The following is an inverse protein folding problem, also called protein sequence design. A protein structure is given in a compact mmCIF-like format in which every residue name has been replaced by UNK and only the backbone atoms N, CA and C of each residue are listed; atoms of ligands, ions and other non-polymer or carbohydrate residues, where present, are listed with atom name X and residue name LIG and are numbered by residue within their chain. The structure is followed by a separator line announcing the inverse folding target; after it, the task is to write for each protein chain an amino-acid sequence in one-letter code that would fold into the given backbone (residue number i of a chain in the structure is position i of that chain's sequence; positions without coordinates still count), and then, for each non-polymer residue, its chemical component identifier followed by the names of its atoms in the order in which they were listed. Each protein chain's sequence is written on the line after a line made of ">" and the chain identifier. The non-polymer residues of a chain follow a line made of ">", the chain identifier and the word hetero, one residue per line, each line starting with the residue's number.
data_IF_458050053793
#
_entry.id   IF_458050053793
#
_cell.length_a   1.000
_cell.length_b   1.000
_cell.length_c   1.000
_cell.angle_alpha   90.00
_cell.angle_beta   90.00
_cell.angle_gamma   90.00
#
_symmetry.space_group_name_H-M   'P 1'
#
loop_
_entity.id
_entity.type
_entity.pdbx_description
1 polymer ?
#
# COMPACT_ATOMS: atom_id res chain seq x y z
N UNK A 1 -33.68 -20.78 -25.24
CA UNK A 1 -32.93 -20.09 -25.97
C UNK A 1 -33.05 -18.97 -25.73
N UNK A 2 -33.71 -18.10 -25.75
CA UNK A 2 -34.38 -16.73 -26.09
C UNK A 2 -33.88 -15.98 -24.74
N UNK A 3 -33.77 -16.12 -23.27
CA UNK A 3 -33.97 -15.35 -22.16
C UNK A 3 -32.03 -14.94 -22.35
N UNK A 4 -31.81 -16.00 -22.20
CA UNK A 4 -29.89 -16.26 -21.98
C UNK A 4 -29.44 -15.47 -23.34
N UNK A 5 -29.63 -15.70 -24.42
CA UNK A 5 -29.70 -14.10 -25.74
C UNK A 5 -29.60 -12.92 -25.08
N UNK A 6 -31.26 -12.55 -24.91
CA UNK A 6 -31.58 -11.44 -24.61
C UNK A 6 -30.60 -11.25 -22.71
N UNK A 7 -30.34 -11.42 -22.14
CA UNK A 7 -29.18 -11.63 -21.06
C UNK A 7 -27.88 -10.84 -21.60
N UNK A 8 -27.52 -11.72 -22.59
CA UNK A 8 -26.09 -11.38 -22.83
C UNK A 8 -26.02 -10.07 -23.91
N UNK A 9 -27.16 -9.89 -24.64
CA UNK A 9 -27.32 -8.44 -25.71
C UNK A 9 -27.38 -7.00 -24.25
N UNK A 10 -28.24 -7.19 -23.70
CA UNK A 10 -28.26 -6.69 -21.99
C UNK A 10 -26.77 -6.02 -21.77
N UNK A 11 -26.30 -7.41 -21.59
CA UNK A 11 -25.14 -7.08 -20.39
C UNK A 11 -23.65 -6.27 -21.83
N UNK A 12 -23.90 -6.93 -22.81
CA UNK A 12 -22.99 -5.67 -23.37
C UNK A 12 -23.43 -4.68 -24.25
N UNK A 13 -24.64 -3.99 -23.99
CA UNK A 13 -25.24 -2.69 -24.46
C UNK A 13 -25.19 -1.87 -23.26
N UNK A 14 -25.04 -2.21 -21.99
CA UNK A 14 -24.13 -2.16 -20.41
C UNK A 14 -23.10 -1.70 -20.74
N UNK A 15 -22.34 -2.44 -21.07
CA UNK A 15 -21.01 -2.35 -20.97
C UNK A 15 -20.59 -1.08 -22.25
N UNK A 16 -21.49 -0.89 -23.71
CA UNK A 16 -21.00 -0.08 -24.61
C UNK A 16 -21.48 1.04 -23.93
N UNK A 17 -22.86 1.44 -23.39
CA UNK A 17 -23.02 2.37 -22.88
C UNK A 17 -21.72 3.46 -21.68
N UNK A 18 -21.60 2.35 -20.65
CA UNK A 18 -20.57 2.61 -19.86
C UNK A 18 -19.29 3.55 -20.43
N UNK A 19 -18.94 2.46 -21.66
CA UNK A 19 -17.39 2.86 -22.57
C UNK A 19 -17.96 3.92 -23.43
N UNK A 20 -19.09 4.29 -23.77
CA UNK A 20 -19.33 5.73 -24.40
C UNK A 20 -19.38 6.61 -23.34
N UNK A 21 -19.74 6.43 -21.98
CA UNK A 21 -19.90 7.52 -21.44
C UNK A 21 -18.43 7.92 -20.43
N UNK A 22 -17.79 6.84 -20.45
CA UNK A 22 -16.72 7.07 -20.19
C UNK A 22 -15.86 8.23 -21.12
N UNK A 23 -16.18 7.50 -22.32
CA UNK A 23 -14.85 7.74 -23.28
C UNK A 23 -15.58 9.37 -23.79
N UNK A 24 -16.92 9.82 -23.68
CA UNK A 24 -17.47 11.17 -24.24
C UNK A 24 -17.42 12.36 -22.83
N UNK A 25 -17.62 12.13 -22.29
CA UNK A 25 -17.59 12.43 -20.65
C UNK A 25 -16.55 12.72 -19.72
N UNK A 26 -15.51 11.94 -20.10
CA UNK A 26 -14.00 12.18 -19.19
C UNK A 26 -13.62 12.82 -20.18
N UNK A 27 -13.37 12.75 -21.25
CA UNK A 27 -12.35 13.74 -22.20
C UNK A 27 -12.90 14.78 -22.94
N UNK A 28 -14.33 14.90 -22.89
CA UNK A 28 -14.67 16.30 -23.39
C UNK A 28 -14.76 17.10 -22.33
N UNK A 29 -13.27 18.38 -22.67
CA UNK A 29 -13.08 19.45 -21.90
C UNK A 29 -14.49 20.26 -21.99
N UNK A 30 -15.54 20.02 -22.06
CA UNK A 30 -16.72 20.77 -21.94
C UNK A 30 -16.34 21.31 -20.04
N UNK A 31 -16.30 19.92 -19.45
CA UNK A 31 -16.36 20.23 -17.90
C UNK A 31 -15.55 21.41 -17.54
N UNK A 32 -14.56 22.02 -18.68
CA UNK A 32 -14.18 23.48 -18.30
C UNK A 32 -15.08 24.84 -18.27
N UNK A 33 -15.77 24.65 -18.89
CA UNK A 33 -16.92 25.41 -19.37
C UNK A 33 -18.12 26.06 -18.17
N UNK A 34 -18.04 25.25 -17.14
CA UNK A 34 -19.19 25.67 -16.17
C UNK A 34 -17.82 26.18 -14.97
N UNK A 35 -17.68 27.74 -15.06
CA UNK A 35 -16.81 28.35 -14.36
C UNK A 35 -16.78 27.89 -12.59
N UNK A 36 -15.77 27.53 -12.46
CA UNK A 36 -15.29 26.56 -11.28
C UNK A 36 -15.41 25.79 -10.81
N UNK A 37 -15.97 24.74 -12.01
CA UNK A 37 -15.79 23.14 -11.44
C UNK A 37 -14.51 22.22 -11.52
N UNK A 38 -13.42 23.05 -12.04
CA UNK A 38 -12.22 22.59 -12.54
C UNK A 38 -11.21 23.25 -11.21
N UNK A 39 -11.72 24.27 -9.97
CA UNK A 39 -11.65 24.43 -8.98
C UNK A 39 -11.58 23.47 -7.25
N UNK A 40 -12.59 22.97 -7.92
CA UNK A 40 -13.13 22.05 -6.80
C UNK A 40 -13.04 20.60 -6.80
N UNK A 41 -12.87 20.31 -8.49
CA UNK A 41 -12.69 19.18 -8.60
C UNK A 41 -10.95 18.67 -8.84
N UNK A 42 -10.06 19.49 -8.91
CA UNK A 42 -8.28 19.32 -8.69
C UNK A 42 -7.79 18.93 -7.61
N UNK A 43 -6.76 18.78 -7.51
CA UNK A 43 -6.12 18.21 -7.10
C UNK A 43 -5.25 19.86 -6.50
N UNK A 44 -5.25 20.08 -4.66
CA UNK A 44 -4.88 21.11 -3.82
C UNK A 44 -2.86 21.52 -4.72
N UNK A 45 -2.54 22.27 -5.21
CA UNK A 45 -1.19 22.86 -5.94
C UNK A 45 -1.21 23.77 -5.16
N UNK A 46 -2.04 24.47 -4.50
CA UNK A 46 -1.83 25.66 -3.56
C UNK A 46 -2.18 27.02 -4.30
N UNK A 47 -3.09 27.10 -4.69
CA UNK A 47 -3.76 27.68 -5.94
C UNK A 47 -3.04 28.11 -7.58
N UNK A 48 -2.06 27.18 -7.61
CA UNK A 48 -1.60 26.69 -9.44
C UNK A 48 -2.56 25.95 -10.05
N UNK A 49 -2.10 25.99 -11.48
CA UNK A 49 -2.77 24.91 -12.21
C UNK A 49 -1.97 23.73 -12.43
N UNK A 50 -2.32 22.12 -12.30
CA UNK A 50 -1.30 20.82 -11.82
C UNK A 50 -1.07 20.74 -13.62
N UNK A 51 0.24 20.99 -13.72
CA UNK A 51 1.59 20.55 -14.33
C UNK A 51 2.27 19.70 -14.07
N UNK A 52 1.56 18.26 -14.21
CA UNK A 52 2.25 16.98 -13.82
C UNK A 52 1.28 16.00 -12.96
N UNK A 53 2.18 14.80 -13.87
CA UNK A 53 1.59 13.53 -12.88
C UNK A 53 2.20 13.94 -11.45
N UNK A 54 1.39 13.00 -10.75
CA UNK A 54 2.26 13.24 -9.26
C UNK A 54 2.91 12.08 -9.29
N UNK A 55 4.41 12.51 -9.83
CA UNK A 55 5.14 10.88 -9.42
C UNK A 55 5.85 10.76 -8.15
N UNK A 56 5.39 9.64 -7.67
CA UNK A 56 5.63 9.44 -6.27
C UNK A 56 6.98 8.69 -6.03
N UNK A 57 8.09 9.68 -5.89
CA UNK A 57 9.44 8.69 -5.70
C UNK A 57 9.67 8.22 -4.52
N UNK A 58 8.62 6.79 -4.37
CA UNK A 58 8.66 6.14 -3.09
C UNK A 58 10.16 5.92 -2.62
N UNK A 59 10.60 6.28 -1.60
CA UNK A 59 12.58 5.87 -1.34
C UNK A 59 12.32 4.99 -0.69
N UNK A 60 13.70 4.19 -1.64
CA UNK A 60 14.53 2.81 -0.96
C UNK A 60 14.43 2.90 0.33
N UNK A 61 14.78 3.77 1.32
CA UNK A 61 14.38 3.79 2.94
C UNK A 61 13.30 3.30 3.15
N UNK A 62 12.16 3.30 2.50
CA UNK A 62 10.53 3.42 3.71
C UNK A 62 10.44 1.94 2.86
N UNK A 63 11.31 1.18 1.82
CA UNK A 63 11.19 -0.33 1.21
C UNK A 63 11.78 -0.89 2.49
N UNK A 64 12.93 -0.47 2.73
CA UNK A 64 13.84 -1.47 3.52
C UNK A 64 13.03 -1.24 4.75
N UNK A 65 12.85 -0.39 5.48
CA UNK A 65 12.40 -0.60 6.55
C UNK A 65 10.78 -1.23 6.81
N UNK A 66 10.02 -1.33 5.87
CA UNK A 66 8.79 -2.27 5.55
C UNK A 66 9.37 -3.58 5.56
N UNK A 67 10.13 -3.91 5.02
CA UNK A 67 10.93 -5.48 4.96
C UNK A 67 11.44 -5.72 6.04
N UNK A 68 12.02 -5.40 6.51
CA UNK A 68 12.49 -5.50 7.81
C UNK A 68 11.28 -5.53 9.11
N UNK A 69 10.48 -4.50 9.52
CA UNK A 69 9.45 -4.77 9.93
C UNK A 69 8.93 -6.24 9.71
N UNK A 70 8.83 -6.58 8.17
CA UNK A 70 7.64 -7.80 8.54
C UNK A 70 8.84 -9.15 8.97
N UNK A 71 10.10 -8.74 8.94
CA UNK A 71 10.51 -10.11 9.27
C UNK A 71 10.84 -10.16 11.32
N UNK A 72 10.85 -9.00 11.70
CA UNK A 72 10.94 -8.78 13.04
C UNK A 72 9.70 -9.63 13.15
N UNK A 73 8.86 -8.96 12.70
CA UNK A 73 7.04 -9.26 13.52
C UNK A 73 6.90 -11.19 13.54
N UNK A 74 7.63 -11.66 12.17
CA UNK A 74 7.65 -13.02 12.28
C UNK A 74 8.53 -13.78 13.34
N UNK A 75 9.76 -12.86 13.57
CA UNK A 75 10.60 -13.18 14.90
C UNK A 75 10.00 -12.82 16.05
N UNK A 76 9.09 -11.82 16.32
CA UNK A 76 8.20 -12.28 17.80
C UNK A 76 7.08 -13.51 17.94
N UNK A 77 6.71 -13.53 16.33
CA UNK A 77 5.60 -14.13 16.63
C UNK A 77 5.93 -15.89 17.04
N UNK A 78 7.33 -15.42 16.38
CA UNK A 78 7.52 -17.57 16.90
C UNK A 78 7.87 -17.29 18.57
N UNK A 79 8.45 -16.06 18.84
CA UNK A 79 8.73 -15.74 20.62
C UNK A 79 7.36 -15.87 21.61
N UNK A 80 6.21 -15.65 21.24
CA UNK A 80 5.06 -16.00 21.03
C UNK A 80 4.71 -17.21 21.47
N UNK A 81 5.16 -18.50 21.26
CA UNK A 81 4.88 -20.03 21.72
C UNK A 81 5.96 -19.91 23.06
N UNK A 82 6.55 -19.39 23.39
CA UNK A 82 7.45 -18.88 24.71
C UNK A 82 6.64 -19.51 25.95
N UNK A 83 5.29 -18.91 26.58
CA UNK A 83 4.75 -19.10 27.47
C UNK A 83 3.83 -20.25 27.33
N UNK A 84 3.23 -20.70 26.27
CA UNK A 84 2.46 -22.07 25.73
C UNK A 84 3.54 -23.45 26.32
N UNK A 85 4.38 -23.14 26.00
CA UNK A 85 5.66 -24.63 26.73
C UNK A 85 5.75 -24.67 28.12
N UNK A 86 4.92 -24.72 29.21
CA UNK A 86 4.64 -25.05 30.15
C UNK A 86 6.33 -24.85 31.40
N UNK A 87 6.05 -25.27 32.51
CA UNK A 87 7.55 -25.09 33.36
C UNK A 87 8.65 -26.25 32.72
N UNK A 88 8.87 -26.78 31.73
CA UNK A 88 10.27 -27.63 31.76
C UNK A 88 10.86 -26.47 30.94
N UNK A 89 11.77 -25.54 31.16
CA UNK A 89 12.71 -24.80 31.09
C UNK A 89 14.41 -25.55 30.62
N UNK A 90 13.82 -26.42 29.77
CA UNK A 90 15.12 -27.28 28.43
C UNK A 90 14.95 -26.66 27.39
N UNK A 91 14.44 -25.58 27.11
CA UNK A 91 14.56 -25.12 25.94
C UNK A 91 14.70 -23.60 26.40
N UNK A 92 14.75 -23.27 27.52
CA UNK A 92 14.78 -21.82 27.75
C UNK A 92 16.25 -21.12 27.26
N UNK A 93 17.47 -21.88 27.19
CA UNK A 93 18.76 -21.27 26.82
C UNK A 93 18.79 -21.08 24.86
N UNK A 94 17.82 -21.65 24.29
CA UNK A 94 17.36 -21.38 23.15
C UNK A 94 17.16 -20.11 22.90
N UNK A 95 16.20 -20.13 23.63
CA UNK A 95 14.96 -18.66 23.70
C UNK A 95 15.89 -17.38 23.98
N UNK A 96 16.77 -17.88 24.61
CA UNK A 96 17.48 -16.44 25.21
C UNK A 96 18.80 -16.44 24.27
N UNK A 97 19.37 -17.58 23.72
CA UNK A 97 20.20 -17.18 22.47
C UNK A 97 19.41 -16.66 21.55
N UNK A 98 17.96 -17.20 21.31
CA UNK A 98 17.17 -16.33 20.06
C UNK A 98 17.40 -14.68 20.35
N UNK A 99 17.00 -14.68 21.68
CA UNK A 99 16.68 -13.06 21.64
C UNK A 99 17.67 -12.02 21.76
N UNK A 100 18.89 -12.91 21.84
CA UNK A 100 20.28 -11.93 22.00
C UNK A 100 20.74 -11.97 20.17
N UNK A 101 20.43 -12.92 19.56
CA UNK A 101 20.38 -12.71 18.02
C UNK A 101 19.44 -11.68 17.38
N UNK A 102 18.23 -11.35 18.10
CA UNK A 102 17.41 -10.39 17.94
C UNK A 102 18.02 -8.88 18.39
N UNK A 103 18.35 -8.90 19.27
CA UNK A 103 18.79 -7.54 19.85
C UNK A 103 20.49 -6.83 18.95
N UNK A 104 21.12 -8.39 18.70
CA UNK A 104 22.28 -8.00 17.97
C UNK A 104 22.05 -7.43 16.20
N UNK A 105 21.00 -8.28 15.83
CA UNK A 105 20.66 -7.96 14.35
C UNK A 105 19.66 -6.05 14.38
N UNK A 106 18.99 -6.35 15.58
CA UNK A 106 18.40 -4.77 15.35
C UNK A 106 19.80 -3.75 15.98
N UNK A 107 20.42 -4.35 16.15
CA UNK A 107 21.70 -3.01 16.58
C UNK A 107 22.34 -2.59 15.36
N UNK A 108 22.60 -3.93 14.72
CA UNK A 108 23.74 -3.41 13.31
C UNK A 108 22.60 -2.64 12.43
N UNK A 109 21.39 -3.24 12.40
CA UNK A 109 20.02 -2.42 10.91
C UNK A 109 20.28 -0.46 11.92
N UNK A 110 20.20 -0.46 13.30
CA UNK A 110 20.36 1.40 13.81
C UNK A 110 21.72 1.64 13.81
N UNK A 111 22.80 0.99 13.27
CA UNK A 111 23.92 1.68 13.40
C UNK A 111 24.24 1.77 11.79
N UNK A 112 23.57 0.98 10.62
CA UNK A 112 23.66 1.42 9.09
C UNK A 112 22.66 2.43 8.81
N UNK A 113 22.05 3.31 9.65
CA UNK A 113 21.16 4.18 9.69
C UNK A 113 19.97 4.42 8.69
N UNK A 114 19.46 2.90 8.77
CA UNK A 114 17.73 2.35 8.13
C UNK A 114 16.54 2.59 8.62
N UNK A 115 17.05 3.03 10.04
CA UNK A 115 16.09 3.84 11.02
C UNK A 115 16.32 4.97 10.80
N UNK A 116 17.04 5.61 10.36
CA UNK A 116 16.92 7.56 10.63
C UNK A 116 16.55 7.83 9.53
N UNK A 117 15.61 9.20 9.79
CA UNK A 117 14.50 9.73 9.03
C UNK A 117 15.29 10.58 8.77
N UNK A 118 16.61 10.66 7.36
CA UNK A 118 16.90 11.95 6.87
C UNK A 118 16.08 12.47 6.22
N UNK A 119 15.22 13.87 6.40
CA UNK A 119 14.70 14.95 5.87
C UNK A 119 14.83 15.10 4.50
#
# INVERSE_FOLDING_TARGET
>A
MGYSGLCALLFFLIFFLVGVFHLFLWDSGLWGFVSGFRSWVGSFECGFISQGVSENYFSWTYFILLVFFVVFDLEISLLLNLPLQGLLFKNLPYYVCFVVLLCFGFGIEVNKGYVEWSY
#
